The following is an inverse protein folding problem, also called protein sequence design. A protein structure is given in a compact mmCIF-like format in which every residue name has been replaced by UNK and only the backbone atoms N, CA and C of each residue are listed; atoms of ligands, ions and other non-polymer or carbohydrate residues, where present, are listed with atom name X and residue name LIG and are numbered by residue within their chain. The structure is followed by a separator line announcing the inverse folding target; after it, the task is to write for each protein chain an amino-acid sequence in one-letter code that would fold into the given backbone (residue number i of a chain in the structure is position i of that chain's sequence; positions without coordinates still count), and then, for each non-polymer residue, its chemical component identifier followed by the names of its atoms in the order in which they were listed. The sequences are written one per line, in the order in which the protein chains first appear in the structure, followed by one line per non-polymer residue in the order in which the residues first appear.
data_IF_128178305616
#
_entry.id   IF_128178305616
#
_cell.length_a   1.000
_cell.length_b   1.000
_cell.length_c   1.000
_cell.angle_alpha   90.00
_cell.angle_beta   90.00
_cell.angle_gamma   90.00
#
_symmetry.space_group_name_H-M   'P 1'
#
loop_
_entity.id
_entity.type
_entity.pdbx_description
1 polymer ?
#
# COMPACT_ATOMS: atom_id res chain seq x y z
N UNK A 1 10.55 21.52 -13.61
CA UNK A 1 9.69 21.26 -14.32
C UNK A 1 8.66 19.82 -14.55
N UNK A 2 8.03 19.43 -13.81
CA UNK A 2 7.42 18.16 -13.49
C UNK A 2 6.21 18.44 -14.76
N UNK A 3 6.55 17.79 -15.89
CA UNK A 3 5.45 17.58 -16.96
C UNK A 3 4.35 16.66 -16.86
N UNK A 4 3.16 17.35 -16.73
CA UNK A 4 2.15 17.14 -16.09
C UNK A 4 0.94 16.13 -17.16
N UNK A 5 1.54 15.88 -18.24
CA UNK A 5 1.14 15.43 -19.31
C UNK A 5 1.32 13.91 -19.55
N UNK A 6 2.49 13.13 -18.43
CA UNK A 6 2.14 11.44 -19.06
C UNK A 6 2.14 10.83 -17.71
N UNK A 7 1.23 11.82 -17.03
CA UNK A 7 0.74 10.90 -15.54
C UNK A 7 -0.47 9.99 -16.00
N UNK A 8 -0.24 8.56 -15.23
CA UNK A 8 -1.60 8.12 -15.99
C UNK A 8 -2.83 8.44 -14.77
N UNK A 9 -4.35 8.18 -15.69
CA UNK A 9 -5.21 8.25 -15.00
C UNK A 9 -5.55 7.89 -13.77
N UNK A 10 -5.29 8.29 -12.72
CA UNK A 10 -5.53 7.68 -11.50
C UNK A 10 -7.05 6.99 -10.79
N UNK A 11 -6.56 5.41 -10.52
CA UNK A 11 -7.40 4.82 -10.06
C UNK A 11 -8.06 4.71 -8.80
N UNK A 12 -9.25 5.50 -8.70
CA UNK A 12 -9.52 5.68 -6.96
C UNK A 12 -10.30 4.40 -6.82
N UNK A 13 -10.73 3.79 -7.35
CA UNK A 13 -11.22 2.41 -6.68
C UNK A 13 -10.46 1.74 -6.14
N UNK A 14 -11.59 1.10 -5.14
CA UNK A 14 -10.56 -0.18 -4.29
C UNK A 14 -10.13 -1.44 -5.27
N UNK A 15 -9.52 -2.25 -5.42
CA UNK A 15 -9.74 -3.55 -6.09
C UNK A 15 -9.24 -4.32 -5.57
N UNK A 16 -9.90 -5.75 -5.56
CA UNK A 16 -9.88 -6.70 -4.73
C UNK A 16 -8.63 -7.45 -5.62
N UNK A 17 -7.97 -8.06 -4.91
CA UNK A 17 -6.63 -8.47 -5.78
C UNK A 17 -6.34 -10.01 -4.84
N UNK A 18 -6.16 -11.09 -5.92
CA UNK A 18 -5.71 -12.14 -5.26
C UNK A 18 -4.01 -12.63 -5.31
N UNK A 19 -3.81 -13.20 -3.57
CA UNK A 19 -2.08 -13.35 -3.70
C UNK A 19 -1.46 -14.28 -4.84
N UNK A 20 -0.40 -14.22 -4.86
CA UNK A 20 0.80 -14.58 -5.54
C UNK A 20 0.26 -14.47 -7.43
N UNK A 21 -0.47 -13.33 -7.43
CA UNK A 21 -1.33 -12.98 -8.92
C UNK A 21 -0.62 -11.32 -9.21
N UNK A 22 -0.58 -11.04 -10.36
CA UNK A 22 0.39 -9.93 -10.65
C UNK A 22 -1.19 -9.42 -10.77
N UNK A 23 -0.91 -7.87 -10.92
CA UNK A 23 -2.25 -6.54 -10.73
C UNK A 23 -1.28 -5.53 -11.00
N UNK A 24 -1.96 -4.95 -11.85
CA UNK A 24 -1.81 -3.37 -12.16
C UNK A 24 -2.36 -2.07 -11.42
N UNK A 25 -1.29 -1.22 -10.76
CA UNK A 25 -2.29 -0.16 -10.35
C UNK A 25 -1.38 1.31 -10.85
N UNK A 26 -1.83 2.22 -11.55
CA UNK A 26 -1.88 3.41 -11.68
C UNK A 26 -0.28 3.41 -12.68
N UNK A 27 -0.51 2.35 -13.65
CA UNK A 27 0.78 1.97 -14.60
C UNK A 27 2.19 1.22 -14.21
N UNK A 28 2.24 0.81 -12.69
CA UNK A 28 2.68 -0.20 -11.96
C UNK A 28 2.33 -1.40 -11.85
N UNK A 29 3.28 -2.64 -12.31
CA UNK A 29 3.20 -3.64 -12.20
C UNK A 29 3.70 -4.11 -10.46
N UNK A 30 2.35 -4.75 -10.11
CA UNK A 30 2.79 -5.40 -8.71
C UNK A 30 2.17 -6.84 -7.94
N UNK A 31 2.68 -7.47 -7.52
CA UNK A 31 2.51 -8.68 -6.66
C UNK A 31 2.52 -8.48 -5.26
N UNK A 32 1.75 -9.38 -4.65
CA UNK A 32 1.84 -9.58 -2.84
C UNK A 32 1.54 -11.08 -2.80
N UNK A 33 2.63 -11.61 -2.22
CA UNK A 33 2.98 -12.95 -1.82
C UNK A 33 3.32 -13.15 -0.12
N UNK A 34 3.11 -14.36 0.62
CA UNK A 34 3.20 -14.78 1.79
C UNK A 34 4.78 -15.35 1.41
N UNK A 35 5.27 -15.50 0.08
CA UNK A 35 6.55 -16.25 -0.31
C UNK A 35 7.59 -15.25 -0.25
N UNK A 36 8.70 -15.68 -0.36
CA UNK A 36 9.59 -15.25 -1.15
C UNK A 36 9.31 -14.88 -3.48
N UNK A 37 9.85 -14.12 -3.53
CA UNK A 37 9.77 -14.14 -4.72
C UNK A 37 10.54 -13.35 -5.59
N UNK A 38 10.98 -13.98 -7.12
CA UNK A 38 12.35 -13.59 -7.69
C UNK A 38 11.60 -12.06 -8.66
N UNK A 39 11.91 -11.00 -8.00
CA UNK A 39 11.20 -9.42 -8.19
C UNK A 39 11.90 -8.73 -7.19
N UNK A 40 11.71 -6.93 -7.53
CA UNK A 40 11.84 -5.75 -6.42
C UNK A 40 11.30 -6.10 -5.27
N UNK A 41 11.38 -6.47 -4.15
CA UNK A 41 11.18 -6.31 -3.03
C UNK A 41 10.87 -4.60 -2.49
N UNK A 42 9.88 -4.19 -2.77
CA UNK A 42 9.94 -3.05 -2.18
C UNK A 42 8.98 -2.41 -0.98
N UNK A 43 8.25 -4.12 -0.04
CA UNK A 43 8.26 -3.47 1.08
C UNK A 43 7.09 -4.75 1.60
N UNK A 44 7.05 -4.75 2.94
CA UNK A 44 6.38 -5.78 3.47
C UNK A 44 5.10 -5.14 4.76
N UNK A 45 4.59 -6.02 4.97
CA UNK A 45 3.27 -5.77 6.15
C UNK A 45 2.81 -6.95 6.77
N UNK A 46 2.97 -6.94 8.06
CA UNK A 46 2.12 -7.66 8.76
C UNK A 46 0.13 -7.79 8.88
N UNK A 47 -0.68 -8.83 8.82
CA UNK A 47 -1.87 -8.30 8.81
C UNK A 47 -2.55 -9.94 8.72
N UNK A 48 -3.77 -10.15 9.08
CA UNK A 48 -4.61 -11.04 9.41
C UNK A 48 -4.64 -12.37 7.76
N UNK A 49 -4.49 -13.31 8.10
CA UNK A 49 -4.19 -14.48 6.90
C UNK A 49 -5.45 -14.19 5.87
N UNK A 50 -5.71 -13.87 4.54
CA UNK A 50 -6.23 -14.01 3.78
C UNK A 50 -5.60 -14.44 2.38
N UNK A 51 -6.76 -14.72 1.41
CA UNK A 51 -6.40 -14.90 -0.29
C UNK A 51 -6.43 -13.85 -0.59
N UNK A 52 -7.17 -12.59 -0.36
CA UNK A 52 -7.53 -11.09 -1.09
C UNK A 52 -7.38 -10.52 -0.18
N UNK A 53 -6.87 -8.81 -0.84
CA UNK A 53 -6.44 -7.85 -0.29
C UNK A 53 -7.49 -6.95 -0.95
N UNK A 54 -7.84 -5.89 -0.70
CA UNK A 54 -8.22 -4.37 -1.56
C UNK A 54 -6.70 -3.56 -1.36
N UNK A 55 -6.88 -2.81 -2.69
CA UNK A 55 -5.38 -2.39 -2.84
C UNK A 55 -6.20 -1.11 -3.93
N UNK A 56 -5.03 -0.11 -3.70
CA UNK A 56 -5.39 1.69 -4.51
C UNK A 56 -5.04 2.30 -4.15
N UNK A 57 -5.09 3.43 -4.76
CA UNK A 57 -4.55 4.72 -4.17
C UNK A 57 -5.01 5.24 -2.75
N UNK A 58 -4.61 5.45 -1.71
CA UNK A 58 -4.82 5.93 -0.49
C UNK A 58 -5.99 7.31 -0.84
N UNK A 59 -7.31 6.85 0.40
CA UNK A 59 -8.13 7.95 0.22
C UNK A 59 -7.94 9.35 0.83
N UNK A 60 -8.16 10.31 0.43
CA UNK A 60 -8.05 12.16 1.43
C UNK A 60 -8.78 11.57 2.42
N UNK A 61 -8.08 12.08 3.48
CA UNK A 61 -8.02 11.72 5.01
C UNK A 61 -8.44 10.47 5.89
N UNK A 62 -7.48 9.72 4.78
CA UNK A 62 -7.23 8.23 5.60
C UNK A 62 -6.37 8.29 6.77
N UNK A 63 -6.72 7.38 8.02
CA UNK A 63 -5.93 7.15 9.33
C UNK A 63 -5.02 6.27 8.54
N UNK A 64 -3.96 5.78 9.83
CA UNK A 64 -3.10 4.83 9.91
C UNK A 64 -3.26 4.62 11.52
N UNK A 65 -2.92 3.71 12.01
CA UNK A 65 -3.14 2.83 13.01
C UNK A 65 -1.22 2.96 13.47
N UNK A 66 -1.23 3.14 14.65
CA UNK A 66 0.05 3.52 15.34
C UNK A 66 0.47 2.17 16.22
N UNK A 67 1.17 1.77 16.57
CA UNK A 67 1.84 1.00 17.41
C UNK A 67 1.28 0.97 19.14
N UNK A 68 1.10 2.37 19.76
CA UNK A 68 -0.03 2.10 20.91
C UNK A 68 -1.26 2.32 21.08
N UNK A 69 -1.90 1.92 19.58
CA UNK A 69 -3.25 1.95 18.93
C UNK A 69 -4.06 3.30 18.62
N UNK A 70 -2.99 4.27 18.49
CA UNK A 70 -3.55 5.59 17.82
C UNK A 70 -3.60 5.75 16.64
N UNK A 71 -4.12 6.44 16.48
CA UNK A 71 -4.19 6.77 14.88
C UNK A 71 -3.52 8.40 14.51
N UNK A 72 -3.08 8.07 13.50
CA UNK A 72 -2.69 9.37 12.71
C UNK A 72 -3.12 9.22 11.32
N UNK A 73 -2.77 10.83 10.86
CA UNK A 73 -3.36 11.28 9.34
C UNK A 73 -2.84 10.69 8.34
N UNK A 74 -3.33 9.78 7.13
CA UNK A 74 -2.19 9.61 6.25
C UNK A 74 -1.65 10.69 5.62
N UNK A 75 -1.98 11.65 5.59
CA UNK A 75 -1.21 13.44 5.04
C UNK A 75 0.06 13.62 5.65
N UNK A 76 -0.24 13.02 7.03
CA UNK A 76 1.12 13.42 7.89
C UNK A 76 2.48 12.69 7.87
N UNK A 77 2.11 11.34 7.40
CA UNK A 77 2.54 10.73 7.41
C UNK A 77 3.44 10.66 5.68
N UNK A 78 2.67 10.91 5.11
CA UNK A 78 3.30 11.44 3.94
C UNK A 78 4.21 12.61 3.96
N UNK A 79 4.20 13.68 4.61
CA UNK A 79 4.72 14.41 4.80
C UNK A 79 5.91 14.30 5.57
N UNK A 80 6.36 13.70 6.43
CA UNK A 80 6.75 13.22 6.96
C UNK A 80 8.00 12.14 6.58
N UNK A 81 7.85 11.49 5.61
CA UNK A 81 8.53 10.87 4.30
C UNK A 81 8.72 11.47 3.23
N UNK A 82 8.92 13.30 3.25
CA UNK A 82 8.85 14.03 2.43
C UNK A 82 8.02 13.72 1.28
N UNK A 83 7.21 12.81 0.40
CA UNK A 83 6.55 12.51 -0.11
C UNK A 83 5.08 13.35 -1.07
N UNK A 84 6.02 14.56 -1.90
CA UNK A 84 4.99 15.56 -3.25
C UNK A 84 3.65 14.68 -3.23
N UNK A 85 2.73 16.15 -2.79
CA UNK A 85 1.25 15.89 -3.00
C UNK A 85 0.57 15.49 -4.60
N UNK A 86 1.61 15.69 -5.44
CA UNK A 86 1.09 15.12 -6.85
C UNK A 86 1.55 13.46 -6.85
N UNK A 87 2.62 12.59 -5.79
CA UNK A 87 3.01 11.76 -5.88
C UNK A 87 1.71 10.76 -5.17
N UNK A 88 1.75 11.71 -3.96
CA UNK A 88 0.57 10.42 -3.01
C UNK A 88 -0.61 9.75 -3.55
N UNK A 89 -1.27 10.08 -4.93
CA UNK A 89 -2.46 8.90 -5.46
C UNK A 89 -1.57 7.68 -5.87
N UNK A 90 -0.29 7.92 -6.79
CA UNK A 90 0.22 7.10 -6.91
C UNK A 90 1.28 5.80 -6.27
N UNK A 91 0.95 5.91 -4.71
CA UNK A 91 1.49 4.92 -3.97
C UNK A 91 0.41 4.35 -3.50
N UNK A 92 1.08 2.54 -3.60
CA UNK A 92 0.13 1.59 -3.56
C UNK A 92 -0.29 1.67 -2.14
N UNK A 93 -1.82 1.76 -1.62
CA UNK A 93 -2.02 1.12 -0.43
C UNK A 93 -2.78 -0.25 0.00
N UNK A 94 -2.82 -0.24 0.59
CA UNK A 94 -3.18 -2.03 1.14
C UNK A 94 -3.97 -1.76 2.13
N UNK A 95 -5.39 -2.31 1.90
CA UNK A 95 -6.27 -2.23 3.23
C UNK A 95 -6.66 -3.82 3.64
N UNK A 96 -6.79 -4.05 4.74
CA UNK A 96 -8.19 -5.59 5.44
C UNK A 96 -9.12 -4.51 5.71
N UNK A 97 -10.44 -5.10 5.62
CA UNK A 97 -11.68 -4.37 5.42
C UNK A 97 -11.42 -2.83 4.83
N UNK A 98 -11.60 -2.00 6.04
CA UNK A 98 -11.45 -0.56 6.28
C UNK A 98 -9.96 -0.26 7.12
N UNK A 99 -9.30 -0.64 7.35
CA UNK A 99 -7.87 -0.65 7.53
C UNK A 99 -6.47 -0.60 7.00
N UNK A 100 -6.67 0.32 6.26
CA UNK A 100 -5.03 0.39 5.87
C UNK A 100 -4.12 -0.57 6.90
N UNK A 101 -3.12 -1.28 5.85
CA UNK A 101 -2.51 -2.06 6.67
C UNK A 101 -0.48 -1.76 5.66
N UNK A 102 -1.04 -1.16 4.77
CA UNK A 102 0.46 -0.29 3.92
C UNK A 102 0.37 0.21 3.35
N UNK A 103 1.23 1.48 3.06
CA UNK A 103 1.48 2.46 2.47
C UNK A 103 2.62 2.35 1.69
N UNK A 104 2.79 2.55 0.41
CA UNK A 104 4.19 2.34 -0.26
C UNK A 104 5.13 3.42 0.24
N UNK A 105 6.13 3.17 0.29
CA UNK A 105 6.87 4.28 1.43
C UNK A 105 6.54 5.39 2.45
N UNK A 106 5.43 4.69 2.82
CA UNK A 106 4.88 5.78 3.71
C UNK A 106 4.66 4.65 5.26
N UNK A 107 4.32 3.83 5.35
CA UNK A 107 3.45 2.92 6.11
C UNK A 107 3.43 1.34 6.09
N UNK A 108 3.66 1.06 7.15
CA UNK A 108 3.34 -0.49 7.55
C UNK A 108 2.79 -0.38 9.12
N UNK A 109 1.83 -1.84 8.66
CA UNK A 109 0.84 -2.12 9.83
C UNK A 109 2.02 -2.03 11.27
N UNK A 110 1.40 -1.29 12.34
CA UNK A 110 2.86 -1.39 13.24
C UNK A 110 1.81 -2.13 14.51
N UNK A 111 0.44 -2.62 14.34
CA UNK A 111 -0.05 -3.51 15.41
C UNK A 111 0.34 -4.85 15.50
N UNK A 112 1.20 -5.22 16.62
CA UNK A 112 1.22 -7.05 16.80
C UNK A 112 0.39 -7.57 17.25
N UNK A 113 -0.17 -8.80 16.67
CA UNK A 113 -1.13 -9.34 16.89
C UNK A 113 -0.37 -11.03 16.60
N UNK A 114 -0.33 -11.94 17.27
CA UNK A 114 0.36 -13.61 17.27
C UNK A 114 -0.41 -14.23 15.96
N UNK A 115 -1.28 -13.66 15.67
CA UNK A 115 -1.86 -14.41 14.43
C UNK A 115 -1.95 -14.01 13.08
N UNK A 116 -0.73 -12.37 13.42
CA UNK A 116 -0.53 -12.11 12.22
C UNK A 116 0.11 -12.78 11.17
N UNK A 117 0.29 -12.85 9.54
CA UNK A 117 1.44 -13.26 9.35
C UNK A 117 2.16 -12.13 8.13
N UNK A 118 3.10 -12.18 7.72
CA UNK A 118 3.79 -11.24 6.67
C UNK A 118 3.35 -11.65 5.58
N UNK A 119 3.13 -10.27 4.43
CA UNK A 119 2.99 -10.17 3.46
C UNK A 119 3.90 -9.34 2.70
N UNK A 120 4.83 -10.18 1.58
CA UNK A 120 5.91 -9.46 0.93
C UNK A 120 5.03 -8.75 -0.35
N UNK A 121 5.66 -7.65 -0.57
CA UNK A 121 5.12 -6.58 -1.73
C UNK A 121 5.85 -6.18 -2.83
N UNK A 122 6.08 -7.04 -3.89
CA UNK A 122 6.74 -6.85 -5.12
C UNK A 122 6.40 -5.95 -5.69
N UNK A 123 7.47 -5.32 -7.11
CA UNK A 123 7.25 -4.47 -7.93
C UNK A 123 8.19 -5.18 -9.45
N UNK A 124 7.15 -5.05 -10.37
CA UNK A 124 8.37 -5.66 -11.63
C UNK A 124 8.48 -4.58 -12.92
N UNK A 125 7.41 -3.85 -12.71
CA UNK A 125 7.54 -2.55 -13.96
C UNK A 125 6.40 -1.31 -13.12
#
# INVERSE_FOLDING_TARGET
MINRNGLTPIDSKKKKIKLDEKFSLNGKEYLISHDKKIGNLVGYFYGVRTDFLEVGSSPQGSKLRLADGRQTKAKKKFAENGIPLILRPYCLTIWQKENPVYVENVYQNQEYNANFVRYNVYIYL
#
